data_IF_064759696451
#
_entry.id   IF_064759696451
#
_cell.length_a   1.000
_cell.length_b   1.000
_cell.length_c   1.000
_cell.angle_alpha   90.00
_cell.angle_beta   90.00
_cell.angle_gamma   90.00
#
_symmetry.space_group_name_H-M   'P 1'
#
loop_
_entity.id
_entity.type
_entity.pdbx_description
1 polymer ?
#
# COMPACT_ATOMS: atom_id res chain seq x y z
N UNK A 1 -36.36 -30.58 21.28
CA UNK A 1 -34.96 -30.41 20.96
C UNK A 1 -34.95 -29.71 19.35
N UNK A 2 -33.82 -28.59 19.57
CA UNK A 2 -33.54 -28.63 18.20
C UNK A 2 -32.59 -29.51 17.65
N UNK A 3 -32.27 -29.29 16.67
CA UNK A 3 -31.22 -30.58 15.24
C UNK A 3 -30.03 -29.47 15.32
N UNK A 4 -29.80 -28.40 16.36
CA UNK A 4 -29.03 -27.77 16.25
C UNK A 4 -27.09 -28.35 17.15
N UNK A 5 -27.78 -29.19 17.82
CA UNK A 5 -26.79 -30.10 18.63
C UNK A 5 -26.11 -31.04 18.44
N UNK A 6 -25.68 -31.16 16.94
CA UNK A 6 -24.79 -32.19 16.31
C UNK A 6 -24.05 -31.22 15.20
N UNK A 7 -24.13 -30.12 15.57
CA UNK A 7 -22.80 -29.18 14.71
C UNK A 7 -22.03 -30.15 15.51
N UNK A 8 -20.74 -30.47 14.56
CA UNK A 8 -19.28 -30.93 14.90
C UNK A 8 -18.33 -29.50 14.72
N UNK A 9 -17.80 -28.93 16.06
CA UNK A 9 -17.23 -27.97 15.09
C UNK A 9 -15.71 -28.27 15.70
N UNK A 10 -14.56 -28.24 14.88
CA UNK A 10 -13.24 -28.27 15.49
C UNK A 10 -12.77 -26.92 14.73
N UNK A 11 -11.62 -27.20 15.95
CA UNK A 11 -11.00 -25.78 15.97
C UNK A 11 -9.45 -25.86 14.71
N UNK A 12 -9.13 -24.76 14.19
CA UNK A 12 -8.41 -24.79 13.15
C UNK A 12 -7.83 -24.00 13.67
N UNK A 13 -6.54 -23.31 13.15
CA UNK A 13 -5.15 -22.60 13.03
C UNK A 13 -4.84 -22.32 11.64
N UNK A 14 -5.21 -20.87 11.02
CA UNK A 14 -5.23 -20.25 9.91
C UNK A 14 -4.44 -19.28 10.11
N UNK A 15 -3.85 -18.54 8.93
CA UNK A 15 -3.76 -16.99 8.40
C UNK A 15 -4.42 -16.68 8.35
N UNK A 16 -4.74 -15.26 8.98
CA UNK A 16 -5.98 -13.95 8.77
C UNK A 16 -5.23 -12.83 8.73
N UNK A 17 -6.12 -11.78 7.92
CA UNK A 17 -5.67 -10.51 8.15
C UNK A 17 -5.94 -10.08 9.81
N UNK A 18 -5.09 -10.02 10.70
CA UNK A 18 -5.18 -9.28 11.80
C UNK A 18 -5.07 -8.26 11.58
N UNK A 19 -4.32 -7.42 10.98
CA UNK A 19 -4.58 -5.63 11.07
C UNK A 19 -4.17 -4.80 9.47
N UNK A 20 -5.25 -3.78 9.58
CA UNK A 20 -5.41 -3.55 7.96
C UNK A 20 -5.23 -1.63 8.58
N UNK A 21 -4.51 -1.31 7.50
CA UNK A 21 -4.73 0.41 7.69
C UNK A 21 -4.92 0.72 6.24
N UNK A 22 -4.53 2.23 5.96
CA UNK A 22 -4.50 3.00 4.96
C UNK A 22 -4.22 4.14 5.24
N UNK A 23 -3.33 4.85 4.75
CA UNK A 23 -3.00 6.60 4.55
C UNK A 23 -2.41 7.17 3.27
N UNK A 24 -3.14 8.01 3.34
CA UNK A 24 -3.31 9.13 2.38
C UNK A 24 -2.32 10.39 2.65
N UNK A 25 -1.02 10.85 2.04
CA UNK A 25 -0.16 11.49 2.72
C UNK A 25 0.38 12.56 1.25
N UNK A 26 -0.26 14.13 1.55
CA UNK A 26 0.21 14.88 0.62
C UNK A 26 1.73 15.57 1.37
N UNK A 27 2.43 15.98 0.43
CA UNK A 27 4.06 16.29 1.11
C UNK A 27 4.75 17.71 0.09
N UNK A 28 4.56 18.49 0.35
CA UNK A 28 5.72 19.45 0.12
C UNK A 28 7.43 19.20 -0.38
N UNK A 29 7.50 19.05 -1.38
CA UNK A 29 9.43 19.24 -1.21
C UNK A 29 10.09 20.64 -1.69
N UNK A 30 11.33 20.74 -1.81
CA UNK A 30 11.99 21.81 -2.28
C UNK A 30 12.63 21.19 -3.31
N UNK A 31 12.82 21.44 -4.31
CA UNK A 31 14.15 21.26 -5.41
C UNK A 31 14.94 22.33 -5.73
N UNK A 32 16.06 22.33 -5.30
CA UNK A 32 17.08 23.47 -5.60
C UNK A 32 18.03 23.02 -7.06
N UNK A 33 17.80 24.00 -7.92
CA UNK A 33 18.25 23.87 -9.43
C UNK A 33 19.59 24.07 -9.23
N UNK A 34 20.57 23.95 -10.26
CA UNK A 34 21.76 24.88 -10.56
C UNK A 34 21.72 25.90 -10.76
N UNK A 35 20.69 26.57 -11.58
CA UNK A 35 20.29 27.96 -12.25
C UNK A 35 18.62 28.57 -11.73
N UNK A 36 18.83 29.68 -11.95
CA UNK A 36 17.62 30.14 -11.30
C UNK A 36 16.07 30.04 -12.60
N UNK A 37 15.47 29.49 -11.64
CA UNK A 37 14.75 29.15 -12.78
C UNK A 37 13.47 29.98 -13.96
N UNK A 38 13.18 29.78 -15.50
CA UNK A 38 12.43 30.80 -15.69
C UNK A 38 10.92 30.32 -15.67
N UNK A 39 10.48 28.95 -15.97
CA UNK A 39 9.35 28.37 -16.14
C UNK A 39 9.87 26.71 -15.55
N UNK A 40 8.65 26.54 -15.58
CA UNK A 40 8.55 24.79 -14.97
C UNK A 40 7.99 24.75 -16.53
N UNK A 41 8.94 23.46 -16.97
CA UNK A 41 8.46 22.18 -17.92
C UNK A 41 7.63 21.22 -17.55
N UNK A 42 8.03 20.62 -16.25
CA UNK A 42 7.49 19.52 -15.84
C UNK A 42 8.16 18.66 -14.38
N UNK A 43 7.61 18.11 -13.82
CA UNK A 43 8.05 17.51 -12.84
C UNK A 43 7.54 16.03 -12.42
N UNK A 44 8.46 15.06 -12.47
CA UNK A 44 7.69 13.84 -12.36
C UNK A 44 8.92 12.96 -11.08
N UNK A 45 7.98 11.79 -10.67
CA UNK A 45 8.43 11.25 -10.05
C UNK A 45 8.77 9.95 -10.14
N UNK A 46 9.97 9.40 -10.07
CA UNK A 46 10.95 7.77 -10.65
C UNK A 46 11.34 7.46 -9.39
N UNK A 47 11.69 5.85 -9.70
CA UNK A 47 12.74 5.17 -8.51
C UNK A 47 12.29 5.18 -7.10
N UNK A 48 10.90 4.50 -7.03
CA UNK A 48 9.64 4.92 -6.05
C UNK A 48 10.26 3.49 -5.78
N UNK A 49 10.94 2.93 -4.42
CA UNK A 49 10.79 1.74 -3.25
C UNK A 49 10.47 2.12 -2.14
N UNK A 50 9.88 1.04 -1.47
CA UNK A 50 9.33 1.46 0.01
C UNK A 50 9.24 -0.17 0.55
N UNK A 51 9.35 -0.15 1.58
CA UNK A 51 9.72 -1.35 2.70
C UNK A 51 8.58 -1.05 3.93
N UNK A 52 7.85 -1.94 4.45
CA UNK A 52 7.27 -1.91 5.49
C UNK A 52 7.43 -2.88 6.52
N UNK A 53 7.40 -2.44 7.58
CA UNK A 53 7.37 -2.73 9.31
C UNK A 53 6.53 -2.69 10.51
N UNK A 54 5.98 -3.75 10.98
CA UNK A 54 5.07 -3.55 12.01
C UNK A 54 6.13 -2.96 13.03
N UNK A 55 5.16 -1.86 14.09
CA UNK A 55 5.68 -1.16 14.97
C UNK A 55 4.36 -1.11 16.16
N UNK A 56 4.56 -1.75 17.21
CA UNK A 56 3.26 -1.62 17.48
C UNK A 56 1.85 -2.24 17.26
N UNK A 57 0.96 -0.97 16.85
CA UNK A 57 -0.36 -1.08 16.73
C UNK A 57 -0.14 -0.17 15.03
N UNK A 58 0.84 0.11 14.86
CA UNK A 58 1.52 1.07 13.35
C UNK A 58 2.37 -0.05 12.75
N UNK A 59 2.05 0.65 11.08
CA UNK A 59 2.96 -0.10 10.27
C UNK A 59 4.09 1.33 9.44
N UNK A 60 4.81 0.75 9.88
CA UNK A 60 5.48 2.21 9.63
C UNK A 60 6.22 1.85 7.88
N UNK A 61 5.54 2.83 6.87
CA UNK A 61 6.47 2.40 5.53
C UNK A 61 7.44 3.14 5.66
N UNK A 62 8.41 2.87 5.24
CA UNK A 62 9.95 3.76 4.96
C UNK A 62 9.94 3.68 3.48
N UNK A 63 10.45 4.72 2.33
CA UNK A 63 10.22 4.81 0.95
C UNK A 63 11.39 5.79 0.90
N UNK A 64 11.48 6.17 -0.85
CA UNK A 64 12.47 7.43 -0.94
C UNK A 64 12.29 7.11 -2.64
N UNK A 65 11.98 7.96 -3.24
CA UNK A 65 11.94 8.61 -4.46
C UNK A 65 12.68 9.46 -4.95
N UNK A 66 12.86 9.73 -6.19
CA UNK A 66 13.50 11.19 -7.08
C UNK A 66 12.13 11.76 -7.84
N UNK A 67 12.45 13.48 -7.57
CA UNK A 67 11.64 14.12 -8.31
C UNK A 67 12.52 15.18 -9.53
N UNK A 68 12.20 14.44 -10.61
CA UNK A 68 12.83 14.92 -11.59
C UNK A 68 12.03 16.42 -12.02
N UNK A 69 12.40 17.43 -12.13
CA UNK A 69 12.26 18.82 -12.39
C UNK A 69 13.21 18.90 -13.50
N UNK A 70 12.27 19.58 -14.72
CA UNK A 70 12.32 19.94 -15.66
C UNK A 70 12.27 21.07 -16.01
N UNK A 71 13.44 22.17 -16.50
CA UNK A 71 12.61 23.82 -16.26
C UNK A 71 13.50 24.29 -17.29
N UNK A 72 13.15 25.43 -17.44
CA UNK A 72 13.95 26.59 -18.50
C UNK A 72 14.51 27.58 -17.46
N UNK A 73 15.49 28.38 -17.70
CA UNK A 73 16.52 29.35 -17.54
C UNK A 73 17.27 30.17 -18.53
N UNK A 74 17.58 31.46 -18.48
CA UNK A 74 18.10 32.35 -19.11
C UNK A 74 17.30 32.77 -20.14
N UNK A 75 15.91 33.61 -19.46
CA UNK A 75 14.45 33.75 -20.25
C UNK A 75 14.09 32.79 -21.46
N UNK A 76 14.54 31.17 -20.71
CA UNK A 76 13.36 30.48 -21.96
C UNK A 76 14.37 29.71 -23.07
N UNK A 77 15.94 29.90 -22.58
CA UNK A 77 16.40 29.83 -24.21
C UNK A 77 17.63 28.60 -23.52
N UNK A 78 17.88 28.48 -22.53
CA UNK A 78 18.39 27.09 -22.13
C UNK A 78 16.94 26.01 -21.22
N UNK A 79 17.34 24.73 -21.06
CA UNK A 79 16.39 23.65 -20.31
C UNK A 79 17.62 22.73 -19.20
N UNK A 80 17.17 22.60 -18.34
CA UNK A 80 17.82 21.24 -17.59
C UNK A 80 16.68 20.52 -16.72
N UNK A 81 17.33 19.36 -16.15
CA UNK A 81 16.76 18.62 -15.39
C UNK A 81 17.48 19.09 -13.95
N UNK A 82 16.48 19.57 -12.94
CA UNK A 82 17.19 19.10 -11.38
C UNK A 82 16.07 17.69 -10.82
N UNK A 83 17.02 17.26 -9.95
CA UNK A 83 16.93 16.13 -9.16
C UNK A 83 17.04 16.36 -7.72
N UNK A 84 15.91 15.58 -6.86
CA UNK A 84 16.22 15.88 -5.70
C UNK A 84 15.73 14.12 -5.23
N UNK A 85 16.35 13.32 -4.49
CA UNK A 85 15.74 12.08 -3.66
C UNK A 85 15.04 12.55 -2.22
N UNK A 86 13.82 12.13 -2.07
CA UNK A 86 13.25 12.42 -0.91
C UNK A 86 12.87 11.04 0.22
N UNK A 87 13.41 10.92 0.71
CA UNK A 87 13.59 9.93 1.86
C UNK A 87 11.90 10.33 2.84
N UNK A 88 11.54 8.81 3.06
CA UNK A 88 10.00 9.68 3.57
C UNK A 88 9.64 8.01 4.82
N UNK A 89 8.92 8.61 5.96
CA UNK A 89 8.63 7.43 7.10
C UNK A 89 6.95 7.96 6.84
N UNK A 90 6.09 6.89 6.57
CA UNK A 90 4.67 6.73 6.95
C UNK A 90 4.10 5.68 7.46
N UNK A 91 3.25 6.74 9.26
CA UNK A 91 3.26 5.56 10.10
C UNK A 91 1.67 5.93 9.78
N UNK A 92 1.64 4.33 9.29
CA UNK A 92 -0.18 3.99 9.19
C UNK A 92 -0.73 2.86 9.85
N UNK A 93 -1.76 3.62 11.10
CA UNK A 93 -2.24 3.29 11.79
C UNK A 93 -3.33 1.99 11.45
N UNK A 94 -3.17 0.87 12.39
CA UNK A 94 -3.95 -0.31 11.99
C UNK A 94 -5.58 -0.14 12.79
N UNK A 95 -6.45 -0.55 11.81
CA UNK A 95 -8.17 -0.19 12.55
C UNK A 95 -8.63 -1.40 12.66
N UNK A 96 -8.29 -2.54 11.89
CA UNK A 96 -8.75 -3.96 12.68
C UNK A 96 -7.76 -5.03 12.75
N UNK A 97 -7.84 -5.23 14.34
CA UNK A 97 -7.18 -6.17 15.27
C UNK A 97 -7.58 -7.27 15.72
N UNK A 98 -7.12 -8.88 15.72
CA UNK A 98 -7.04 -9.57 15.95
C UNK A 98 -6.40 -9.92 17.06
N UNK A 99 -7.37 -9.63 18.50
CA UNK A 99 -6.83 -10.08 19.58
C UNK A 99 -5.46 -11.77 19.65
N UNK A 100 -6.82 -12.63 18.62
CA UNK A 100 -6.61 -13.66 18.88
C UNK A 100 -5.31 -14.32 18.32
N UNK A 101 -4.47 -13.44 18.13
CA UNK A 101 -2.60 -14.15 17.33
C UNK A 101 -2.13 -14.99 18.38
N UNK A 102 -1.89 -15.61 17.48
CA UNK A 102 -1.05 -17.23 18.54
C UNK A 102 0.36 -16.74 18.82
N UNK A 103 0.90 -16.04 17.53
CA UNK A 103 2.30 -15.33 17.88
C UNK A 103 2.62 -13.79 17.67
N UNK A 104 4.16 -13.19 17.83
CA UNK A 104 4.31 -12.03 17.14
C UNK A 104 4.95 -12.38 15.86
N UNK A 105 4.99 -13.38 15.44
CA UNK A 105 5.20 -13.85 14.10
C UNK A 105 4.38 -13.49 13.05
N UNK A 106 4.11 -12.25 12.78
CA UNK A 106 3.70 -11.80 11.69
C UNK A 106 4.32 -11.45 10.25
N UNK A 107 3.54 -11.51 8.98
CA UNK A 107 3.77 -10.96 8.01
C UNK A 107 3.29 -9.63 7.71
N UNK A 108 3.88 -8.27 7.34
CA UNK A 108 3.21 -7.00 7.05
C UNK A 108 3.52 -6.93 5.29
N UNK A 109 2.46 -6.88 4.89
CA UNK A 109 2.57 -6.27 3.28
C UNK A 109 1.85 -5.06 3.24
N UNK A 110 2.79 -4.30 2.17
CA UNK A 110 2.08 -2.85 2.13
C UNK A 110 2.31 -2.45 0.59
N UNK A 111 1.13 -1.71 0.12
CA UNK A 111 1.14 -1.27 -1.26
C UNK A 111 0.72 -0.05 -1.51
N UNK A 112 1.33 0.20 -2.59
CA UNK A 112 0.87 1.65 -2.80
C UNK A 112 -0.39 1.92 -3.76
N UNK A 113 -1.40 1.80 -3.45
CA UNK A 113 -2.60 2.37 -3.98
C UNK A 113 -2.46 3.89 -4.71
N UNK A 114 -1.66 4.19 -4.34
CA UNK A 114 -1.21 5.62 -4.87
C UNK A 114 -0.20 6.01 -5.13
N UNK A 115 0.81 5.34 -6.08
CA UNK A 115 2.15 6.16 -6.53
C UNK A 115 2.59 7.23 -6.06
N UNK A 116 3.60 7.87 -5.28
CA UNK A 116 3.70 9.05 -5.48
C UNK A 116 3.70 9.88 -6.69
N UNK A 117 2.97 11.14 -6.58
CA UNK A 117 2.75 11.43 -8.01
C UNK A 117 2.52 13.42 -7.50
N UNK A 118 3.28 13.73 -8.86
CA UNK A 118 2.85 15.44 -8.62
C UNK A 118 1.90 16.22 -9.12
N UNK A 119 1.29 16.77 -7.71
CA UNK A 119 -0.04 17.73 -7.90
C UNK A 119 0.27 18.92 -8.61
N UNK A 120 1.51 19.86 -7.97
CA UNK A 120 1.56 21.41 -8.85
C UNK A 120 3.52 21.12 -8.54
N UNK A 121 3.39 21.86 -9.01
CA UNK A 121 4.84 22.42 -8.90
C UNK A 121 5.05 23.86 -9.45
N UNK A 122 5.75 24.40 -8.68
CA UNK A 122 5.44 26.37 -8.18
C UNK A 122 6.65 26.71 -8.15
N UNK A 123 7.79 28.24 -9.04
CA UNK A 123 9.03 28.85 -8.95
C UNK A 123 8.18 29.02 -6.94
N UNK A 124 9.73 28.95 -6.23
CA UNK A 124 9.49 29.58 -5.14
C UNK A 124 9.10 31.02 -4.99
N UNK A 125 9.16 31.51 -3.78
CA UNK A 125 8.62 33.12 -3.57
C UNK A 125 10.03 34.29 -4.03
N UNK A 126 10.92 33.11 -3.34
CA UNK A 126 12.62 34.06 -3.66
C UNK A 126 13.16 33.59 -5.43
N UNK A 127 12.46 33.05 -6.08
CA UNK A 127 12.61 32.53 -6.96
C UNK A 127 13.77 31.70 -7.90
N UNK A 128 14.05 31.30 -6.42
CA UNK A 128 15.36 30.67 -6.75
C UNK A 128 15.46 28.44 -6.69
N UNK A 129 14.37 28.07 -6.42
CA UNK A 129 14.06 26.91 -5.78
C UNK A 129 12.10 26.43 -6.47
N UNK A 130 12.03 25.32 -6.81
CA UNK A 130 10.86 24.92 -7.02
C UNK A 130 10.39 24.11 -6.01
N UNK A 131 8.88 24.25 -5.60
CA UNK A 131 8.23 23.81 -4.66
C UNK A 131 7.30 22.93 -5.28
N UNK A 132 7.40 21.18 -4.60
CA UNK A 132 6.81 20.57 -5.66
C UNK A 132 5.97 19.64 -4.52
N UNK A 133 4.87 19.59 -4.89
CA UNK A 133 3.73 18.99 -4.05
C UNK A 133 3.36 17.36 -4.86
N UNK A 134 3.71 16.94 -4.12
CA UNK A 134 3.34 15.22 -4.25
C UNK A 134 2.25 14.55 -3.07
N UNK A 135 1.56 13.89 -3.73
CA UNK A 135 0.84 12.94 -2.73
C UNK A 135 1.11 11.11 -3.31
N UNK A 136 0.95 10.23 -2.26
CA UNK A 136 0.94 9.07 -2.10
C UNK A 136 -0.02 8.31 -1.14
N UNK A 137 -0.92 6.81 -1.13
CA UNK A 137 -1.25 6.31 -0.36
C UNK A 137 -1.12 5.38 -0.50
N UNK A 138 -0.91 4.67 0.77
CA UNK A 138 -0.81 3.32 1.03
C UNK A 138 -1.73 2.45 1.58
N UNK A 139 -2.10 1.20 1.39
CA UNK A 139 -2.64 -0.13 1.91
C UNK A 139 -1.93 -0.87 2.46
N UNK A 140 -2.23 -1.17 3.87
CA UNK A 140 -1.49 -1.99 4.69
C UNK A 140 -1.41 -2.78 5.60
N UNK A 141 -1.46 -4.12 5.23
CA UNK A 141 -2.14 -5.39 6.09
C UNK A 141 -1.33 -6.24 7.03
N UNK A 142 -1.95 -6.79 8.06
CA UNK A 142 -0.88 -7.68 9.08
C UNK A 142 -1.68 -8.73 8.84
N UNK A 143 -0.71 -10.32 8.29
CA UNK A 143 -1.40 -11.65 8.20
C UNK A 143 -0.56 -11.90 8.96
N UNK A 144 -1.11 -12.95 10.19
CA UNK A 144 -0.56 -13.93 11.19
C UNK A 144 -1.55 -15.06 11.61
N UNK A 145 -0.61 -15.68 12.05
CA UNK A 145 -1.56 -17.10 12.82
C UNK A 145 -2.90 -16.84 13.86
N UNK A 146 -4.12 -17.26 13.27
CA UNK A 146 -4.75 -17.22 14.49
C UNK A 146 -5.85 -18.50 14.31
N UNK A 147 -6.79 -18.93 15.70
CA UNK A 147 -7.39 -20.28 15.71
C UNK A 147 -8.44 -19.76 15.66
N UNK A 148 -9.44 -20.45 14.76
CA UNK A 148 -10.82 -20.37 14.80
C UNK A 148 -11.48 -21.40 15.00
N UNK A 149 -12.64 -21.59 14.95
CA UNK A 149 -13.53 -22.65 15.21
C UNK A 149 -14.44 -22.48 14.30
N UNK A 150 -15.04 -23.94 13.36
CA UNK A 150 -15.24 -24.06 12.54
C UNK A 150 -16.37 -25.00 11.94
N UNK A 151 -17.58 -24.69 11.41
CA UNK A 151 -18.56 -25.69 11.56
C UNK A 151 -18.12 -26.90 10.60
N UNK A 152 -18.17 -27.86 10.95
CA UNK A 152 -17.97 -29.46 9.61
C UNK A 152 -19.34 -29.86 9.27
N UNK A 153 -18.84 -29.94 8.21
CA UNK A 153 -20.42 -30.51 7.58
C UNK A 153 -20.78 -31.94 8.10
N UNK A 154 -21.75 -32.24 8.37
CA UNK A 154 -22.13 -33.90 8.88
C UNK A 154 -21.64 -34.75 7.78
N UNK A 155 -21.39 -34.92 6.55
CA UNK A 155 -21.36 -36.01 5.92
C UNK A 155 -19.50 -35.97 5.55
N UNK A 156 -18.91 -34.86 6.35
CA UNK A 156 -17.60 -35.58 6.49
C UNK A 156 -16.62 -34.41 6.33
N UNK A 157 -15.44 -35.23 6.32
CA UNK A 157 -13.97 -34.16 5.46
C UNK A 157 -13.90 -33.89 4.49
N UNK A 158 -13.26 -33.05 3.93
CA UNK A 158 -13.39 -32.16 2.54
C UNK A 158 -12.85 -33.77 1.40
N UNK A 159 -12.34 -35.14 2.12
CA UNK A 159 -11.51 -35.72 1.08
C UNK A 159 -13.11 -36.93 1.07
N UNK A 160 -14.13 -36.58 1.30
CA UNK A 160 -14.84 -37.46 1.23
C UNK A 160 -16.40 -36.49 0.31
N UNK A 161 -15.82 -35.56 0.08
CA UNK A 161 -16.75 -34.50 -0.83
C UNK A 161 -16.36 -34.76 -2.57
N UNK A 162 -17.95 -35.37 -3.20
CA UNK A 162 -17.46 -35.58 -4.58
C UNK A 162 -16.61 -34.81 -5.39
N UNK A 163 -15.60 -35.03 -5.95
CA UNK A 163 -14.99 -33.63 -6.55
C UNK A 163 -15.68 -32.74 -7.83
N UNK A 164 -17.01 -33.54 -8.17
CA UNK A 164 -17.88 -32.60 -9.01
C UNK A 164 -18.45 -31.25 -8.49
N UNK A 165 -18.66 -31.67 -6.51
CA UNK A 165 -19.25 -30.31 -6.08
C UNK A 165 -18.59 -29.21 -6.48
N UNK A 166 -17.61 -29.31 -7.00
CA UNK A 166 -16.36 -28.17 -7.19
C UNK A 166 -16.53 -27.80 -8.47
N UNK A 167 -17.43 -28.17 -9.05
CA UNK A 167 -17.05 -28.13 -11.10
C UNK A 167 -18.71 -27.23 -11.42
N UNK A 168 -19.69 -27.04 -9.99
CA UNK A 168 -20.30 -26.36 -10.94
C UNK A 168 -20.21 -24.77 -10.28
N UNK A 169 -19.27 -23.91 -11.24
CA UNK A 169 -19.48 -22.27 -11.85
C UNK A 169 -18.53 -21.88 -12.27
N UNK A 170 -17.68 -22.77 -13.16
CA UNK A 170 -17.19 -22.54 -14.26
C UNK A 170 -17.86 -22.09 -15.99
N UNK A 171 -18.82 -20.81 -14.99
CA UNK A 171 -19.21 -20.86 -16.76
C UNK A 171 -18.20 -20.04 -17.27
N UNK A 172 -18.28 -20.56 -18.76
CA UNK A 172 -17.85 -20.33 -19.61
C UNK A 172 -18.19 -19.02 -20.14
N UNK A 173 -18.00 -17.79 -19.74
CA UNK A 173 -18.10 -16.48 -20.59
C UNK A 173 -17.39 -16.81 -21.81
N UNK A 174 -17.73 -17.00 -22.64
CA UNK A 174 -17.19 -16.96 -23.95
C UNK A 174 -16.10 -15.38 -24.01
N UNK A 175 -15.23 -15.21 -23.75
CA UNK A 175 -14.70 -13.80 -24.44
C UNK A 175 -14.82 -14.20 -26.44
N UNK A 176 -15.27 -13.44 -26.94
CA UNK A 176 -15.54 -12.98 -28.38
C UNK A 176 -14.67 -11.60 -28.08
#
# INVERSE_FOLDING_TARGET
>A
MSQTDNLNYREIITKAVCGKGRKFTQASHTVSPSHKPTSILGCWIINHRYEAAKKGDTVEVQGSYDINCWYSHQNNTKTEVATETVTYTDVVPLQVKDDNILSDDVQVMAKAIQQPNTLEATISPNGSSVVVQVEREFLTEVIGETKIHVAVHPDGTIAELDPSMFEEDVTDEEFE
#
